data_IF_835212108969
#
_entry.id   IF_835212108969
#
_cell.length_a   1.000
_cell.length_b   1.000
_cell.length_c   1.000
_cell.angle_alpha   90.00
_cell.angle_beta   90.00
_cell.angle_gamma   90.00
#
_symmetry.space_group_name_H-M   'P 1'
#
loop_
_entity.id
_entity.type
_entity.pdbx_description
1 polymer ?
#
# COMPACT_ATOMS: atom_id res chain seq x y z
N UNK A 1 25.96 11.21 5.47
CA UNK A 1 25.08 10.02 5.59
C UNK A 1 24.02 10.55 5.23
N UNK A 2 23.46 10.50 4.34
CA UNK A 2 21.89 10.86 3.95
C UNK A 2 20.78 10.10 4.67
N UNK A 3 19.89 10.80 6.02
CA UNK A 3 19.26 10.47 6.50
C UNK A 3 18.08 9.29 5.95
N UNK A 4 17.76 8.67 6.56
CA UNK A 4 16.72 7.58 6.61
C UNK A 4 15.70 7.93 6.83
N UNK A 5 14.88 9.14 6.16
CA UNK A 5 13.66 9.00 6.22
C UNK A 5 12.92 9.09 5.22
N UNK A 6 13.00 8.26 4.03
CA UNK A 6 12.26 8.26 2.58
C UNK A 6 11.40 6.22 3.45
N UNK A 7 10.43 6.41 2.81
CA UNK A 7 10.27 4.95 2.38
C UNK A 7 10.32 4.86 1.05
N UNK A 8 10.45 3.59 1.22
CA UNK A 8 10.56 3.16 -0.53
C UNK A 8 10.09 1.94 -0.23
N UNK A 9 9.08 1.86 -1.81
CA UNK A 9 8.35 0.78 -2.40
C UNK A 9 9.22 -0.16 -3.87
N UNK A 10 9.50 -0.84 -3.89
CA UNK A 10 9.43 -1.45 -5.19
C UNK A 10 8.43 -2.67 -5.45
N UNK A 11 8.01 -2.58 -6.42
CA UNK A 11 6.95 -3.65 -7.15
C UNK A 11 7.75 -4.53 -8.44
N UNK A 12 7.90 -6.24 -7.85
CA UNK A 12 8.40 -7.08 -8.96
C UNK A 12 6.90 -7.86 -9.40
N UNK A 13 7.12 -8.80 -10.30
CA UNK A 13 6.01 -9.53 -10.67
C UNK A 13 6.09 -10.60 -9.20
N UNK A 14 6.91 -10.94 -8.18
CA UNK A 14 6.68 -11.67 -7.44
C UNK A 14 5.94 -11.14 -6.23
N UNK A 15 6.05 -9.51 -6.22
CA UNK A 15 5.12 -9.04 -5.03
C UNK A 15 5.80 -7.46 -4.82
N UNK A 16 5.43 -6.83 -4.02
CA UNK A 16 6.26 -5.26 -3.17
C UNK A 16 6.85 -5.59 -2.13
N UNK A 17 8.20 -4.76 -2.05
CA UNK A 17 9.22 -4.98 -1.33
C UNK A 17 8.88 -3.59 -0.60
N UNK A 18 8.83 -3.59 0.62
CA UNK A 18 9.22 -1.95 0.61
C UNK A 18 10.07 -1.67 2.61
N UNK A 19 10.45 -0.70 2.88
CA UNK A 19 11.91 -0.34 3.51
C UNK A 19 11.13 0.77 3.99
N UNK A 20 10.54 0.85 5.68
CA UNK A 20 9.61 2.13 6.17
C UNK A 20 10.83 2.70 7.36
N UNK A 21 11.56 3.41 6.89
CA UNK A 21 12.48 4.71 7.77
C UNK A 21 11.58 4.28 9.23
N UNK A 22 12.69 3.54 10.32
CA UNK A 22 12.60 3.87 12.10
C UNK A 22 13.26 4.71 12.64
N UNK A 23 14.42 4.76 12.20
CA UNK A 23 15.58 5.76 12.97
C UNK A 23 16.68 6.22 11.60
N UNK A 24 17.26 6.52 12.09
CA UNK A 24 18.72 6.92 11.42
C UNK A 24 19.35 5.92 10.37
N UNK A 25 19.44 5.05 10.94
CA UNK A 25 19.97 4.21 10.38
C UNK A 25 19.09 2.20 10.57
N UNK A 26 17.75 2.60 10.88
CA UNK A 26 17.03 1.01 11.17
C UNK A 26 15.97 1.20 9.83
N UNK A 27 15.27 0.29 9.06
CA UNK A 27 14.10 0.54 8.30
C UNK A 27 13.42 -1.03 8.58
N UNK A 28 12.07 -0.61 9.38
CA UNK A 28 10.92 -2.35 8.96
C UNK A 28 11.30 -2.63 7.19
N UNK A 29 11.54 -3.86 7.22
CA UNK A 29 10.89 -4.37 5.50
C UNK A 29 10.12 -5.46 5.78
N UNK A 30 9.18 -4.91 5.07
CA UNK A 30 7.84 -5.93 4.63
C UNK A 30 7.86 -6.43 2.87
N UNK A 31 8.12 -7.92 2.64
CA UNK A 31 8.23 -8.24 1.58
C UNK A 31 7.03 -9.45 1.56
N UNK A 32 6.25 -8.66 0.63
CA UNK A 32 5.13 -9.85 0.00
C UNK A 32 5.31 -10.55 -1.07
N UNK A 33 5.26 -12.05 -0.54
CA UNK A 33 5.57 -12.81 -1.85
C UNK A 33 4.72 -14.11 -1.69
N UNK A 34 4.86 -15.12 -2.83
CA UNK A 34 4.57 -16.65 -2.53
C UNK A 34 4.80 -17.25 -1.28
N UNK A 35 3.84 -17.88 -0.90
CA UNK A 35 4.15 -18.86 0.81
C UNK A 35 5.08 -19.40 0.53
N UNK A 36 5.66 -20.64 -0.48
CA UNK A 36 6.87 -21.12 -0.93
C UNK A 36 7.67 -20.36 -0.75
N UNK A 37 8.40 -18.82 -1.34
CA UNK A 37 9.17 -18.07 -1.30
C UNK A 37 9.21 -17.41 0.28
N UNK A 38 7.85 -17.01 0.79
CA UNK A 38 8.33 -16.70 2.41
C UNK A 38 8.84 -17.68 3.48
N UNK A 39 8.75 -18.81 3.00
CA UNK A 39 9.67 -20.04 3.64
C UNK A 39 10.98 -19.91 3.54
N UNK A 40 11.31 -20.15 2.16
CA UNK A 40 12.37 -19.98 1.74
C UNK A 40 13.28 -18.50 2.32
N UNK A 41 13.13 -17.91 2.22
CA UNK A 41 13.87 -16.30 2.85
C UNK A 41 13.82 -16.36 4.34
N UNK A 42 12.43 -17.10 5.19
CA UNK A 42 12.96 -17.39 6.57
C UNK A 42 14.19 -18.65 7.15
N UNK A 43 14.14 -19.50 6.27
CA UNK A 43 14.82 -20.20 6.32
C UNK A 43 16.45 -19.67 6.00
N UNK A 44 17.02 -19.00 4.98
CA UNK A 44 18.03 -18.41 5.26
C UNK A 44 18.76 -17.93 6.21
N UNK A 45 20.15 -18.31 5.66
CA UNK A 45 21.30 -17.36 6.81
C UNK A 45 20.92 -16.10 6.94
N UNK A 46 20.95 -14.77 7.86
CA UNK A 46 20.85 -13.95 7.67
C UNK A 46 21.77 -12.79 6.36
N UNK A 47 22.88 -13.36 6.80
CA UNK A 47 23.66 -12.78 5.61
C UNK A 47 23.04 -13.07 4.16
N UNK A 48 22.73 -14.19 3.72
CA UNK A 48 22.18 -14.51 2.47
C UNK A 48 21.06 -13.84 2.33
N UNK A 49 19.74 -13.41 3.44
CA UNK A 49 19.00 -13.18 3.15
C UNK A 49 19.23 -11.61 2.59
N UNK A 50 20.36 -10.86 3.50
CA UNK A 50 20.19 -9.23 3.42
C UNK A 50 20.97 -9.45 1.66
N UNK A 51 21.48 -10.59 1.00
CA UNK A 51 22.42 -10.59 -0.32
C UNK A 51 20.58 -10.46 -1.12
N UNK A 52 19.99 -11.58 -0.97
CA UNK A 52 18.74 -11.31 -1.84
C UNK A 52 17.75 -9.73 -1.68
N UNK A 53 17.84 -9.17 -0.55
CA UNK A 53 17.14 -8.29 -0.42
C UNK A 53 17.52 -7.20 -0.99
N UNK A 54 19.06 -7.19 -1.28
CA UNK A 54 20.06 -6.56 -1.83
C UNK A 54 19.54 -6.94 -3.10
N UNK A 55 19.62 -7.58 -3.52
CA UNK A 55 19.14 -8.06 -5.22
C UNK A 55 18.01 -8.06 -5.54
N UNK A 56 16.60 -8.32 -4.77
CA UNK A 56 15.79 -7.80 -5.17
C UNK A 56 15.18 -6.21 -5.70
N UNK A 57 16.49 -5.44 -4.05
CA UNK A 57 15.93 -4.21 -4.23
C UNK A 57 16.91 -3.19 -5.24
N UNK A 58 17.90 -3.71 -6.14
CA UNK A 58 18.29 -3.20 -7.28
C UNK A 58 18.69 -4.02 -8.56
N UNK A 59 17.84 -5.19 -8.82
CA UNK A 59 17.87 -5.71 -10.27
C UNK A 59 16.99 -5.00 -10.68
N UNK A 60 17.13 -4.38 -12.12
CA UNK A 60 16.03 -4.09 -12.93
C UNK A 60 15.83 -5.02 -13.97
N UNK A 61 14.45 -5.87 -13.26
CA UNK A 61 13.48 -6.59 -13.68
C UNK A 61 12.69 -6.15 -14.74
N UNK A 62 13.19 -6.63 -16.21
CA UNK A 62 12.44 -6.17 -17.33
C UNK A 62 11.73 -4.87 -17.07
N UNK A 63 12.47 -4.18 -18.36
CA UNK A 63 11.72 -3.24 -19.27
C UNK A 63 11.80 -3.76 -20.40
N UNK A 64 11.41 -3.90 -20.76
CA UNK A 64 10.80 -4.48 -22.65
C UNK A 64 10.92 -3.54 -23.39
N UNK A 65 12.26 -3.73 -24.23
CA UNK A 65 12.38 -2.90 -25.16
C UNK A 65 11.16 -1.86 -25.78
N UNK A 66 10.08 -2.94 -25.92
CA UNK A 66 8.50 -1.99 -26.48
C UNK A 66 8.48 -0.88 -25.22
N UNK A 67 8.52 -1.36 -23.96
CA UNK A 67 7.59 -0.55 -22.79
C UNK A 67 8.65 0.55 -22.65
N UNK A 68 10.11 0.62 -22.78
CA UNK A 68 10.97 2.01 -22.85
C UNK A 68 10.61 2.48 -23.46
N UNK A 69 10.33 2.26 -25.42
CA UNK A 69 10.30 2.98 -26.26
C UNK A 69 8.75 3.67 -26.68
N UNK A 70 7.63 2.87 -25.92
CA UNK A 70 6.42 3.53 -25.87
C UNK A 70 7.00 4.92 -24.77
N UNK A 71 7.55 4.65 -23.14
CA UNK A 71 7.90 5.04 -22.19
C UNK A 71 8.33 6.22 -22.77
N UNK A 72 9.37 6.30 -23.72
CA UNK A 72 10.29 7.26 -24.33
C UNK A 72 9.54 8.39 -25.38
N UNK A 73 8.45 7.96 -26.20
CA UNK A 73 7.94 8.65 -26.85
C UNK A 73 6.75 9.17 -26.06
N UNK A 74 6.38 8.80 -25.01
CA UNK A 74 5.32 9.54 -24.15
C UNK A 74 5.81 10.16 -23.44
N UNK A 75 7.10 10.33 -23.21
CA UNK A 75 8.08 11.44 -22.44
C UNK A 75 8.71 12.22 -22.99
N UNK A 76 8.86 12.62 -24.71
CA UNK A 76 9.06 13.46 -25.24
C UNK A 76 7.83 14.14 -25.51
N UNK A 77 6.49 13.43 -26.10
CA UNK A 77 5.40 14.04 -26.32
C UNK A 77 4.70 15.05 -24.84
N UNK A 78 4.48 14.45 -23.79
CA UNK A 78 4.49 15.41 -22.41
C UNK A 78 5.41 16.69 -22.24
N UNK A 79 7.00 16.26 -22.92
CA UNK A 79 8.05 17.32 -22.34
C UNK A 79 7.88 18.13 -23.23
N UNK A 80 7.38 17.66 -24.69
CA UNK A 80 6.57 19.11 -25.33
C UNK A 80 5.42 19.96 -24.91
N UNK A 81 4.76 19.22 -24.66
CA UNK A 81 3.49 20.02 -23.96
C UNK A 81 3.30 20.37 -22.72
N UNK A 82 3.81 19.86 -21.84
CA UNK A 82 4.51 19.99 -20.55
C UNK A 82 5.97 20.85 -20.08
N UNK A 83 5.89 21.67 -19.40
CA UNK A 83 7.58 21.89 -18.84
C UNK A 83 7.68 21.16 -17.52
N UNK A 84 7.54 20.06 -17.77
CA UNK A 84 8.51 18.76 -17.22
C UNK A 84 9.76 18.82 -16.43
N UNK A 85 9.77 19.03 -15.35
CA UNK A 85 11.09 19.06 -14.96
C UNK A 85 11.81 17.92 -14.94
N UNK A 86 13.17 17.63 -14.87
CA UNK A 86 14.12 16.66 -14.34
C UNK A 86 13.51 15.91 -13.14
N UNK A 87 13.59 14.44 -13.38
CA UNK A 87 13.27 13.53 -11.87
C UNK A 87 14.61 13.21 -11.00
N UNK A 88 14.40 13.77 -9.71
CA UNK A 88 15.66 13.11 -9.02
C UNK A 88 15.64 11.49 -9.17
N UNK A 89 16.98 11.76 -9.29
CA UNK A 89 17.83 10.21 -9.01
C UNK A 89 17.74 9.52 -7.92
N UNK A 90 16.79 9.00 -7.53
CA UNK A 90 16.90 8.04 -6.08
C UNK A 90 17.33 7.07 -6.25
N UNK A 91 18.18 6.73 -5.35
CA UNK A 91 18.85 5.17 -5.12
C UNK A 91 18.47 4.55 -4.42
N UNK A 92 18.18 3.40 -4.43
CA UNK A 92 17.32 2.74 -3.22
C UNK A 92 19.07 2.46 -2.18
N UNK A 93 18.40 2.42 -0.79
CA UNK A 93 19.40 2.32 -0.07
C UNK A 93 20.12 1.07 0.27
N UNK A 94 21.17 0.34 0.67
CA UNK A 94 21.94 -0.53 0.19
C UNK A 94 21.70 -0.99 1.90
N UNK A 95 21.10 -2.35 1.93
CA UNK A 95 21.24 -3.34 3.37
C UNK A 95 22.10 -3.64 4.02
N UNK A 96 22.52 -3.39 4.93
CA UNK A 96 23.95 -3.73 5.77
C UNK A 96 23.96 -4.74 6.54
N UNK A 97 22.83 -5.21 7.53
CA UNK A 97 22.75 -6.08 8.60
C UNK A 97 21.45 -6.46 8.52
N UNK A 98 20.92 -7.31 9.26
CA UNK A 98 19.64 -7.80 9.98
C UNK A 98 19.62 -7.69 11.44
N UNK A 99 18.69 -7.31 12.21
CA UNK A 99 18.61 -7.93 13.70
C UNK A 99 18.23 -8.35 14.23
N UNK A 100 18.72 -9.57 14.68
CA UNK A 100 18.75 -11.37 14.97
C UNK A 100 17.05 -11.28 15.17
N UNK A 101 16.40 -12.49 15.03
CA UNK A 101 15.18 -12.39 15.59
C UNK A 101 14.33 -11.83 15.24
N UNK A 102 14.35 -11.08 14.23
CA UNK A 102 13.09 -10.14 13.67
C UNK A 102 12.07 -10.76 12.34
N UNK A 103 12.58 -11.51 12.08
CA UNK A 103 12.14 -12.31 10.66
C UNK A 103 10.98 -12.61 11.10
N UNK A 104 9.45 -12.44 10.18
CA UNK A 104 8.00 -13.26 10.68
C UNK A 104 7.52 -12.93 9.38
N UNK A 105 6.55 -13.75 9.01
CA UNK A 105 5.49 -14.64 8.03
C UNK A 105 4.34 -14.63 8.53
N UNK A 106 3.38 -13.76 7.57
CA UNK A 106 1.97 -13.65 8.09
C UNK A 106 1.13 -14.00 6.82
N UNK A 107 -0.05 -15.02 6.50
CA UNK A 107 -0.61 -14.30 5.62
C UNK A 107 -1.37 -13.38 4.84
N UNK A 108 -0.97 -13.18 4.23
CA UNK A 108 -1.67 -11.87 3.34
C UNK A 108 -3.50 -12.20 3.30
N UNK A 109 -4.23 -11.63 3.37
CA UNK A 109 -5.56 -12.26 2.83
C UNK A 109 -6.35 -10.95 2.52
N UNK A 110 -6.98 -10.72 1.30
CA UNK A 110 -7.76 -9.85 1.38
C UNK A 110 -9.25 -10.42 2.21
N UNK A 111 -10.16 -9.52 2.61
CA UNK A 111 -11.31 -9.53 3.03
C UNK A 111 -12.49 -8.92 3.55
N UNK A 112 -13.43 -9.05 3.40
CA UNK A 112 -14.46 -8.17 3.31
C UNK A 112 -15.82 -8.51 4.50
N UNK A 113 -16.34 -8.23 5.34
CA UNK A 113 -17.31 -8.55 5.52
C UNK A 113 -18.38 -7.65 5.04
N UNK A 114 -19.58 -8.52 4.16
CA UNK A 114 -20.97 -8.18 4.30
C UNK A 114 -21.48 -7.10 5.11
N UNK A 115 -21.55 -6.99 5.95
CA UNK A 115 -22.06 -6.20 7.32
C UNK A 115 -20.79 -5.73 8.49
N UNK A 116 -20.76 -4.70 8.67
CA UNK A 116 -19.87 -4.65 9.95
C UNK A 116 -20.83 -4.93 11.48
N UNK A 117 -21.90 -5.14 11.21
CA UNK A 117 -23.01 -4.70 12.69
C UNK A 117 -23.59 -5.86 12.74
N UNK A 118 -24.27 -6.54 14.08
CA UNK A 118 -25.80 -7.43 14.59
C UNK A 118 -26.42 -6.42 15.28
N UNK A 119 -27.41 -6.85 16.08
CA UNK A 119 -28.04 -5.93 17.31
C UNK A 119 -26.90 -5.98 18.09
N UNK A 120 -26.63 -5.26 19.18
CA UNK A 120 -25.70 -4.96 20.15
C UNK A 120 -23.97 -5.36 19.87
N UNK A 121 -23.36 -5.64 18.52
CA UNK A 121 -22.40 -5.73 18.03
C UNK A 121 -21.74 -5.05 16.77
N UNK A 122 -20.79 -4.46 17.02
CA UNK A 122 -20.14 -3.87 15.52
C UNK A 122 -18.58 -4.60 15.86
N UNK A 123 -18.20 -4.60 14.08
CA UNK A 123 -16.46 -5.08 14.25
C UNK A 123 -16.18 -3.74 13.39
N UNK A 124 -15.02 -3.76 13.97
CA UNK A 124 -13.63 -2.92 13.35
C UNK A 124 -12.73 -3.07 12.70
N UNK A 125 -12.10 -2.54 11.89
CA UNK A 125 -10.31 -3.07 11.75
C UNK A 125 -10.51 -4.56 11.03
N UNK A 126 -9.64 -5.23 11.18
CA UNK A 126 -9.27 -6.47 10.35
C UNK A 126 -10.34 -7.30 10.70
N UNK A 127 -11.33 -7.23 12.08
CA UNK A 127 -12.64 -7.93 12.15
C UNK A 127 -13.78 -7.45 11.08
N UNK A 128 -13.65 -6.45 10.54
CA UNK A 128 -14.82 -5.69 9.48
C UNK A 128 -13.84 -5.94 8.24
N UNK A 129 -12.76 -5.52 7.84
CA UNK A 129 -12.34 -5.75 6.51
C UNK A 129 -10.61 -5.84 6.61
N UNK A 130 -10.25 -6.67 5.61
CA UNK A 130 -8.63 -6.98 5.94
C UNK A 130 -8.32 -6.54 4.12
N UNK A 131 -7.00 -5.79 4.18
CA UNK A 131 -6.53 -4.99 2.72
C UNK A 131 -5.67 -6.01 2.38
N UNK A 132 -5.07 -5.78 1.11
CA UNK A 132 -3.57 -6.03 0.73
C UNK A 132 -2.74 -4.55 1.63
N UNK A 133 -1.70 -4.92 1.80
CA UNK A 133 -0.84 -4.18 2.40
C UNK A 133 0.12 -3.40 1.60
N UNK A 134 -0.40 -3.16 0.25
CA UNK A 134 0.40 -1.98 -0.26
C UNK A 134 0.63 -0.81 0.18
N UNK A 135 -0.02 0.22 1.47
CA UNK A 135 0.34 1.00 1.75
C UNK A 135 -0.05 1.45 3.18
N UNK A 136 0.51 0.16 3.82
CA UNK A 136 0.34 0.32 4.89
C UNK A 136 -1.27 1.15 5.89
N UNK A 137 -1.94 0.46 4.82
CA UNK A 137 -3.41 1.58 5.07
C UNK A 137 -4.32 0.22 6.47
N UNK A 138 -4.16 -0.77 6.63
CA UNK A 138 -4.89 -1.33 7.53
C UNK A 138 -5.27 -1.05 8.69
N UNK A 139 -4.04 -0.41 9.51
CA UNK A 139 -4.51 0.60 10.57
C UNK A 139 -4.85 1.89 10.95
N UNK A 140 -5.01 2.18 9.66
CA UNK A 140 -5.51 4.09 8.87
C UNK A 140 -7.15 3.20 8.93
N UNK A 141 -7.37 2.56 8.49
CA UNK A 141 -8.73 2.08 8.07
C UNK A 141 -9.50 1.72 9.77
N UNK A 142 -8.81 1.00 10.28
CA UNK A 142 -9.21 0.55 11.85
C UNK A 142 -9.64 2.00 12.53
N UNK A 143 -8.76 3.22 12.31
CA UNK A 143 -8.74 4.01 13.29
C UNK A 143 -9.99 4.99 12.65
N UNK A 144 -9.91 4.62 11.23
CA UNK A 144 -11.27 5.33 10.74
C UNK A 144 -13.13 4.87 11.12
N UNK A 145 -12.84 4.15 11.56
CA UNK A 145 -14.10 2.95 11.91
C UNK A 145 -14.46 3.20 13.32
N UNK A 146 -12.69 3.44 14.34
CA UNK A 146 -13.33 3.72 15.67
C UNK A 146 -13.86 5.18 15.44
N UNK A 147 -13.01 6.53 15.09
CA UNK A 147 -13.76 7.35 14.72
C UNK A 147 -15.13 7.87 14.51
N UNK A 148 -15.51 7.36 12.83
CA UNK A 148 -17.00 6.78 12.82
C UNK A 148 -17.94 5.68 13.87
N UNK A 149 -17.32 5.43 14.55
CA UNK A 149 -17.97 4.47 15.52
C UNK A 149 -18.38 5.33 16.54
N UNK A 150 -17.54 5.94 17.35
CA UNK A 150 -17.97 7.21 18.17
C UNK A 150 -18.42 7.86 17.37
N UNK A 151 -18.79 8.86 16.58
CA UNK A 151 -19.35 9.61 16.74
C UNK A 151 -20.87 9.07 16.14
N UNK A 152 -20.78 7.92 15.96
CA UNK A 152 -22.46 6.89 15.83
C UNK A 152 -22.80 7.09 17.56
N UNK A 153 -21.78 6.24 17.93
CA UNK A 153 -22.50 6.32 19.94
C UNK A 153 -22.28 7.32 20.58
N UNK A 154 -21.97 8.77 20.15
CA UNK A 154 -22.07 9.93 20.50
C UNK A 154 -23.54 10.56 20.24
N UNK A 155 -24.25 10.43 19.09
CA UNK A 155 -24.99 10.85 18.52
C UNK A 155 -25.87 9.93 19.44
N UNK A 156 -25.95 8.61 19.74
CA UNK A 156 -26.98 7.66 20.51
C UNK A 156 -27.09 8.37 22.23
N UNK A 157 -25.99 8.31 22.33
CA UNK A 157 -26.04 8.68 24.06
C UNK A 157 -27.12 10.27 23.85
N UNK A 158 -26.37 11.25 23.20
CA UNK A 158 -27.12 12.31 23.01
C UNK A 158 -28.97 11.98 22.87
N UNK A 159 -28.77 11.47 21.98
CA UNK A 159 -30.21 11.40 22.18
C UNK A 159 -30.96 10.26 22.95
N UNK A 160 -30.70 9.60 24.00
CA UNK A 160 -30.84 8.71 24.78
C UNK A 160 -31.47 6.89 24.32
N UNK A 161 -30.95 6.83 23.27
CA UNK A 161 -31.24 5.39 22.40
C UNK A 161 -30.14 4.29 23.10
N UNK A 162 -30.49 3.24 22.70
CA UNK A 162 -29.86 2.37 22.88
C UNK A 162 -28.69 2.05 22.28
N UNK A 163 -27.48 1.98 23.13
CA UNK A 163 -26.13 1.90 22.45
C UNK A 163 -26.15 0.72 21.57
N UNK A 164 -27.10 -0.61 21.47
CA UNK A 164 -27.08 -1.66 21.13
C UNK A 164 -27.97 -1.55 19.63
N UNK A 165 -28.70 0.06 19.69
CA UNK A 165 -29.52 -0.43 18.47
C UNK A 165 -28.99 -0.33 17.00
N UNK A 166 -29.33 -1.26 16.24
CA UNK A 166 -29.83 -1.03 14.83
C UNK A 166 -29.48 -0.13 13.75
N UNK A 167 -30.42 1.19 14.21
CA UNK A 167 -30.64 1.94 13.90
C UNK A 167 -29.00 3.20 14.07
N UNK A 168 -28.44 3.36 14.97
CA UNK A 168 -27.13 3.81 15.15
C UNK A 168 -25.80 3.05 14.59
N UNK A 169 -26.19 1.48 15.00
CA UNK A 169 -24.82 0.86 14.41
C UNK A 169 -24.94 1.10 12.64
N UNK A 170 -25.98 0.83 12.13
CA UNK A 170 -26.30 0.87 10.50
C UNK A 170 -25.80 1.97 9.73
N UNK A 171 -25.68 3.41 10.76
CA UNK A 171 -25.38 4.51 9.91
C UNK A 171 -23.68 4.36 10.22
N UNK A 172 -23.11 3.92 11.50
CA UNK A 172 -21.53 3.26 11.12
C UNK A 172 -21.25 2.69 10.12
N UNK A 173 -21.84 1.32 9.94
CA UNK A 173 -21.66 0.49 9.11
C UNK A 173 -21.82 0.91 7.52
N UNK A 174 -23.23 1.95 7.41
CA UNK A 174 -22.71 2.91 6.01
C UNK A 174 -21.81 3.76 5.83
N UNK A 175 -21.58 4.43 6.33
CA UNK A 175 -20.11 5.33 7.01
C UNK A 175 -18.74 4.85 6.78
N UNK A 176 -18.33 3.57 7.34
CA UNK A 176 -17.71 2.57 7.37
C UNK A 176 -17.14 2.57 6.21
N UNK A 177 -18.34 1.93 5.35
CA UNK A 177 -18.16 1.33 4.14
C UNK A 177 -17.75 2.30 3.03
N UNK A 178 -18.58 2.98 3.30
CA UNK A 178 -18.28 4.00 2.09
C UNK A 178 -17.17 5.24 2.01
N UNK A 179 -16.50 5.27 2.97
CA UNK A 179 -15.00 5.33 3.46
C UNK A 179 -14.20 4.65 3.09
N UNK A 180 -14.32 3.03 3.77
CA UNK A 180 -12.99 2.05 3.75
C UNK A 180 -12.93 1.32 2.32
N UNK A 181 -14.50 0.78 1.56
CA UNK A 181 -13.99 0.06 0.76
C UNK A 181 -13.79 0.79 -0.64
N UNK A 182 -13.75 2.07 -0.75
CA UNK A 182 -13.61 2.91 -2.17
C UNK A 182 -11.60 2.40 -1.63
N UNK A 183 -10.77 2.73 -0.98
CA UNK A 183 -9.87 2.93 -0.59
C UNK A 183 -9.33 0.84 -1.00
N UNK A 184 -10.13 0.13 -0.13
CA UNK A 184 -9.89 -1.08 -0.38
C UNK A 184 -9.64 -1.53 -1.93
N UNK A 185 -10.58 -1.58 -2.65
CA UNK A 185 -10.75 -1.53 -4.18
C UNK A 185 -9.74 -0.99 -4.71
N UNK A 186 -8.96 0.50 -4.87
CA UNK A 186 -7.97 1.20 -5.34
C UNK A 186 -6.82 0.11 -4.87
N UNK A 187 -6.60 -0.33 -3.45
CA UNK A 187 -5.74 -1.01 -3.11
C UNK A 187 -5.17 -2.43 -3.95
N UNK A 188 -6.46 -3.46 -4.14
CA UNK A 188 -6.56 -4.34 -4.41
C UNK A 188 -6.56 -4.05 -6.35
N UNK A 189 -7.15 -3.68 -6.74
CA UNK A 189 -7.12 -3.28 -8.46
C UNK A 189 -5.33 -2.69 -8.40
N UNK A 190 -4.80 -1.71 -7.79
CA UNK A 190 -3.85 -1.42 -8.19
C UNK A 190 -2.32 -3.02 -7.26
N UNK A 191 -2.74 -3.41 -7.05
CA UNK A 191 -2.14 -4.73 -6.74
C UNK A 191 -1.93 -5.70 -7.83
N UNK A 192 -3.58 -5.82 -8.52
CA UNK A 192 -3.44 -6.41 -9.46
C UNK A 192 -3.02 -5.87 -10.72
N UNK A 193 -2.93 -4.83 -11.03
CA UNK A 193 -1.97 -4.05 -11.89
C UNK A 193 -0.61 -4.66 -11.70
N UNK A 194 -0.13 -4.16 -10.74
CA UNK A 194 1.33 -4.63 -10.93
C UNK A 194 1.45 -6.06 -10.89
N UNK A 195 0.94 -7.15 -10.36
CA UNK A 195 1.18 -8.64 -10.88
C UNK A 195 0.91 -9.22 -12.26
N UNK A 196 0.29 -8.33 -12.88
CA UNK A 196 -0.34 -8.73 -14.22
C UNK A 196 0.90 -8.09 -15.35
N UNK A 197 1.50 -9.37 -15.82
CA UNK A 197 2.84 -9.48 -16.79
C UNK A 197 2.44 -9.47 -18.44
N UNK A 198 0.76 -9.15 -18.71
CA UNK A 198 0.61 -9.04 -20.05
C UNK A 198 0.56 -7.55 -20.56
N UNK A 199 1.63 -6.97 -21.64
CA UNK A 199 1.95 -6.35 -22.28
C UNK A 199 1.09 -4.90 -22.58
N UNK A 200 -0.20 -4.96 -22.53
CA UNK A 200 -0.95 -3.92 -22.29
C UNK A 200 -1.49 -3.08 -20.81
N UNK A 201 -1.31 -4.11 -19.78
CA UNK A 201 -1.22 -3.69 -18.73
C UNK A 201 0.05 -3.49 -17.84
N UNK A 202 1.19 -3.45 -18.43
CA UNK A 202 2.46 -3.13 -18.07
C UNK A 202 2.77 -1.44 -18.97
N UNK A 203 2.18 -1.34 -20.09
CA UNK A 203 1.68 -0.22 -20.94
C UNK A 203 1.15 1.05 -19.88
N UNK A 204 -0.39 0.19 -19.63
CA UNK A 204 -1.12 1.03 -18.90
C UNK A 204 -0.80 1.67 -17.65
N UNK A 205 -0.03 0.49 -17.09
CA UNK A 205 0.82 0.78 -15.47
C UNK A 205 1.69 2.11 -15.64
N UNK A 206 3.22 1.98 -16.63
CA UNK A 206 3.84 3.05 -16.59
C UNK A 206 3.55 4.07 -17.47
N UNK A 207 2.56 4.53 -18.25
CA UNK A 207 1.56 5.61 -18.62
C UNK A 207 1.06 6.22 -17.31
N UNK A 208 0.21 5.26 -16.71
CA UNK A 208 -0.64 6.10 -15.45
C UNK A 208 0.71 6.63 -14.46
N UNK A 209 1.90 5.98 -14.44
CA UNK A 209 2.87 5.97 -13.50
C UNK A 209 3.52 7.58 -13.88
N UNK A 210 3.60 7.78 -15.23
CA UNK A 210 4.23 8.87 -15.72
C UNK A 210 3.37 9.61 -15.71
N UNK A 211 1.76 9.82 -15.81
CA UNK A 211 0.71 10.85 -15.69
C UNK A 211 0.67 11.16 -14.31
N UNK A 212 0.49 10.34 -13.35
CA UNK A 212 0.66 10.59 -11.48
C UNK A 212 2.00 11.33 -11.35
N UNK A 213 2.79 11.37 -11.73
CA UNK A 213 4.37 11.85 -11.46
C UNK A 213 4.22 13.14 -12.06
N UNK A 214 3.85 13.38 -13.21
CA UNK A 214 3.78 14.73 -13.98
C UNK A 214 2.93 15.93 -13.57
N UNK A 215 1.11 15.15 -13.03
CA UNK A 215 0.54 16.30 -12.65
C UNK A 215 0.64 16.45 -11.05
N UNK A 216 1.46 16.75 -11.05
CA UNK A 216 1.46 17.89 -9.39
C UNK A 216 0.26 17.70 -8.89
N UNK A 217 -1.12 17.97 -9.11
CA UNK A 217 -2.33 18.11 -8.30
C UNK A 217 -2.69 16.92 -8.53
N UNK A 218 -2.69 16.03 -9.04
CA UNK A 218 -2.78 14.57 -8.76
C UNK A 218 -2.34 13.95 -8.08
N UNK A 219 -1.01 14.26 -7.71
CA UNK A 219 0.03 13.69 -6.86
C UNK A 219 -0.83 14.51 -5.15
N UNK A 220 -0.96 15.83 -5.35
CA UNK A 220 -1.60 16.41 -4.20
C UNK A 220 -2.69 15.83 -3.76
N UNK A 221 -3.46 15.80 -4.86
CA UNK A 221 -4.74 15.09 -4.28
C UNK A 221 -4.44 13.51 -3.17
N UNK A 222 -3.40 12.89 -4.07
CA UNK A 222 -3.29 11.80 -3.05
C UNK A 222 -2.63 11.37 -2.17
N UNK A 223 -1.63 12.15 -1.96
CA UNK A 223 -0.92 12.99 -0.41
C UNK A 223 -2.57 13.46 0.48
N UNK A 224 -2.94 14.11 -0.09
CA UNK A 224 -3.79 14.90 0.90
C UNK A 224 -4.69 13.92 1.50
N UNK A 225 -5.33 13.10 0.65
CA UNK A 225 -6.07 12.12 0.90
C UNK A 225 -5.81 10.66 1.91
N UNK A 226 -4.27 10.61 1.51
CA UNK A 226 -3.75 9.79 2.95
C UNK A 226 -3.28 10.41 3.91
N UNK A 227 -3.73 11.84 4.21
CA UNK A 227 -3.27 12.35 5.40
C UNK A 227 -4.24 12.77 6.19
N UNK A 228 -5.59 12.19 5.81
CA UNK A 228 -6.74 12.60 6.44
C UNK A 228 -7.55 11.12 6.54
#
# INVERSE_FOLDING_TARGET
>A
MENNCVAWERFTPSGPVALLPLTENMSSVTWSTSAEHAEELLSLPPEKFVDELNEFLTTDIHQDSVTNQFLSLTEQILKGVFSVSEKPRLTFPTVISLYEGTRAGFPLAFGHSYSYVIPRAALIGDAAHRTHPLAGQGVNLGWSDVKILLECLQQCVVEGADLGSLTYLSDYDTQAQRRNVPVQVACDWLNRLYLTTSMPFILMRSFGLNMVDRFTPLKDLIVYRTST
#
